data_IF_760507132241
#
_entry.id   IF_760507132241
#
_cell.length_a   1.000
_cell.length_b   1.000
_cell.length_c   1.000
_cell.angle_alpha   90.00
_cell.angle_beta   90.00
_cell.angle_gamma   90.00
#
_symmetry.space_group_name_H-M   'P 1'
#
loop_
_entity.id
_entity.type
_entity.pdbx_description
1 polymer ?
#
# COMPACT_ATOMS: atom_id res chain seq x y z
N UNK A 1 11.55 -25.10 -11.77
CA UNK A 1 10.72 -23.36 -11.58
C UNK A 1 10.92 -22.84 -12.87
N UNK A 2 11.83 -22.45 -13.62
CA UNK A 2 12.12 -21.72 -14.81
C UNK A 2 11.34 -22.41 -16.27
N UNK A 3 11.54 -23.68 -16.52
CA UNK A 3 10.58 -24.40 -17.78
C UNK A 3 9.74 -23.94 -17.17
N UNK A 4 8.89 -24.29 -15.77
CA UNK A 4 7.29 -24.17 -16.18
C UNK A 4 7.06 -22.72 -16.15
N UNK A 5 7.20 -21.98 -15.56
CA UNK A 5 6.96 -19.86 -15.92
C UNK A 5 7.40 -19.91 -17.12
N UNK A 6 8.54 -20.61 -17.99
CA UNK A 6 8.32 -20.77 -19.69
C UNK A 6 7.04 -21.43 -20.33
N UNK A 7 7.26 -22.25 -20.09
CA UNK A 7 5.36 -23.02 -20.56
C UNK A 7 4.58 -22.00 -19.92
N UNK A 8 3.93 -21.45 -18.91
CA UNK A 8 2.91 -20.72 -18.59
C UNK A 8 2.67 -19.78 -19.29
N UNK A 9 4.05 -18.93 -19.03
CA UNK A 9 3.57 -17.57 -20.17
C UNK A 9 4.03 -17.89 -21.54
N UNK A 10 4.15 -19.03 -22.18
CA UNK A 10 3.66 -19.48 -23.40
C UNK A 10 2.27 -19.75 -23.71
N UNK A 11 2.28 -20.65 -22.57
CA UNK A 11 0.43 -20.21 -22.46
C UNK A 11 -0.46 -19.09 -22.92
N UNK A 12 -0.29 -18.19 -21.74
CA UNK A 12 -0.92 -17.04 -21.39
C UNK A 12 -0.54 -16.26 -22.58
N UNK A 13 0.20 -15.90 -23.55
CA UNK A 13 0.66 -15.61 -24.53
C UNK A 13 -0.02 -16.33 -25.65
N UNK A 14 -0.23 -17.19 -25.47
CA UNK A 14 -1.37 -17.61 -26.64
C UNK A 14 -2.57 -17.52 -26.73
N UNK A 15 -3.35 -17.73 -25.24
CA UNK A 15 -4.45 -17.08 -25.13
C UNK A 15 -5.21 -15.75 -25.67
N UNK A 16 -3.99 -14.61 -24.66
CA UNK A 16 -4.08 -13.31 -24.69
C UNK A 16 -3.91 -13.36 -27.00
N UNK A 17 -3.07 -13.08 -27.53
CA UNK A 17 -3.14 -13.05 -28.68
C UNK A 17 -4.48 -13.60 -29.40
N UNK A 18 -4.98 -14.95 -28.77
CA UNK A 18 -6.21 -15.15 -29.68
C UNK A 18 -7.29 -14.65 -29.21
N UNK A 19 -7.69 -13.78 -28.45
CA UNK A 19 -8.52 -13.06 -27.56
C UNK A 19 -8.31 -11.96 -28.68
N UNK A 20 -7.44 -11.32 -28.94
CA UNK A 20 -7.37 -10.43 -29.50
C UNK A 20 -7.69 -10.34 -30.66
N UNK A 21 -7.21 -11.25 -31.75
CA UNK A 21 -7.52 -11.72 -32.58
C UNK A 21 -8.90 -11.84 -32.87
N UNK A 22 -9.51 -12.71 -32.19
CA UNK A 22 -10.97 -13.05 -32.23
C UNK A 22 -12.14 -11.55 -32.03
N UNK A 23 -11.44 -10.91 -31.22
CA UNK A 23 -12.09 -9.57 -30.52
C UNK A 23 -12.10 -8.48 -31.74
N UNK A 24 -10.73 -8.24 -32.46
CA UNK A 24 -10.83 -7.73 -33.77
C UNK A 24 -11.75 -8.40 -34.80
N UNK A 25 -11.80 -9.42 -35.25
CA UNK A 25 -12.43 -9.96 -36.18
C UNK A 25 -13.91 -9.70 -36.03
N UNK A 26 -14.42 -10.08 -35.03
CA UNK A 26 -15.81 -10.11 -34.91
C UNK A 26 -16.34 -8.67 -34.12
N UNK A 27 -15.54 -7.61 -33.58
CA UNK A 27 -16.07 -6.58 -33.51
C UNK A 27 -16.79 -5.96 -32.04
N UNK A 28 -15.61 -7.22 -31.09
CA UNK A 28 -16.77 -7.28 -29.80
C UNK A 28 -16.10 -5.93 -29.14
N UNK A 29 -17.21 -5.80 -28.25
CA UNK A 29 -16.60 -4.50 -27.21
C UNK A 29 -16.31 -5.23 -25.96
N UNK A 30 -15.25 -4.78 -25.59
CA UNK A 30 -14.60 -5.54 -24.10
C UNK A 30 -15.38 -5.08 -22.76
N UNK A 31 -16.32 -5.33 -22.15
CA UNK A 31 -16.38 -4.78 -20.69
C UNK A 31 -15.18 -4.11 -19.93
N UNK A 32 -15.39 -3.01 -19.01
CA UNK A 32 -14.18 -2.65 -18.31
C UNK A 32 -13.41 -3.88 -17.45
N UNK A 33 -14.33 -4.51 -16.90
CA UNK A 33 -13.35 -6.06 -16.00
C UNK A 33 -12.49 -6.78 -17.49
N UNK A 34 -13.22 -7.35 -18.66
CA UNK A 34 -12.41 -7.79 -19.54
C UNK A 34 -11.76 -7.16 -19.88
N UNK A 35 -11.46 -6.21 -20.08
CA UNK A 35 -10.03 -4.84 -20.94
C UNK A 35 -9.36 -5.15 -19.48
N UNK A 36 -9.24 -4.82 -18.01
CA UNK A 36 -8.67 -4.89 -16.87
C UNK A 36 -7.75 -5.63 -16.99
N UNK A 37 -8.62 -7.18 -16.84
CA UNK A 37 -7.71 -8.48 -16.94
C UNK A 37 -6.90 -8.59 -18.42
N UNK A 38 -7.72 -8.26 -19.09
CA UNK A 38 -6.51 -8.35 -20.42
C UNK A 38 -5.49 -7.34 -20.03
N UNK A 39 -5.27 -6.17 -19.78
CA UNK A 39 -4.10 -5.35 -19.32
C UNK A 39 -3.18 -5.84 -18.11
N UNK A 40 -4.14 -6.33 -17.25
CA UNK A 40 -2.75 -7.38 -16.63
C UNK A 40 -2.22 -8.03 -17.30
N UNK A 41 -2.92 -9.20 -18.16
CA UNK A 41 -2.39 -10.43 -19.00
C UNK A 41 -1.28 -9.58 -19.35
N UNK A 42 -1.54 -9.01 -20.34
CA UNK A 42 -0.27 -8.31 -20.99
C UNK A 42 0.84 -7.68 -19.98
N UNK A 43 0.56 -7.50 -19.17
CA UNK A 43 1.80 -6.59 -18.27
C UNK A 43 2.03 -7.65 -17.80
N UNK A 44 1.72 -8.91 -17.19
CA UNK A 44 2.54 -10.00 -16.86
C UNK A 44 3.77 -10.71 -17.65
N UNK A 45 2.72 -10.70 -19.48
CA UNK A 45 3.93 -11.40 -20.28
C UNK A 45 5.09 -9.79 -20.73
N UNK A 46 4.91 -8.91 -20.46
CA UNK A 46 6.22 -7.89 -20.60
C UNK A 46 6.94 -7.42 -19.51
N UNK A 47 6.55 -7.53 -18.28
CA UNK A 47 7.20 -7.28 -16.76
C UNK A 47 8.91 -8.18 -17.11
N UNK A 48 9.69 -7.74 -16.22
CA UNK A 48 10.83 -8.58 -16.31
C UNK A 48 10.93 -8.49 -14.63
N UNK A 49 12.53 -8.92 -14.06
CA UNK A 49 12.73 -9.11 -13.04
C UNK A 49 12.83 -7.47 -12.30
N UNK A 50 13.45 -6.30 -13.29
CA UNK A 50 13.86 -5.33 -13.21
C UNK A 50 12.77 -4.20 -13.01
N UNK A 51 11.37 -4.38 -13.91
CA UNK A 51 10.23 -3.49 -14.16
C UNK A 51 9.49 -3.12 -12.29
N UNK A 52 9.35 -1.52 -12.74
CA UNK A 52 8.69 -1.14 -11.61
C UNK A 52 7.19 -1.12 -11.76
N UNK A 53 6.53 -1.25 -10.50
CA UNK A 53 5.16 -1.16 -10.51
C UNK A 53 4.23 -2.60 -10.84
N UNK A 54 5.09 -3.85 -10.62
CA UNK A 54 4.71 -5.28 -10.98
C UNK A 54 3.03 -5.76 -10.27
N UNK A 55 2.60 -6.43 -11.19
CA UNK A 55 1.71 -7.27 -10.45
C UNK A 55 1.90 -8.01 -9.51
N UNK A 56 1.89 -7.83 -7.94
CA UNK A 56 2.53 -8.82 -7.02
C UNK A 56 1.13 -10.10 -6.63
N UNK A 57 -0.10 -8.94 -7.41
CA UNK A 57 -1.42 -10.49 -7.14
C UNK A 57 -2.32 -10.04 -8.47
N UNK A 58 -2.55 -11.34 -8.64
CA UNK A 58 -3.73 -11.49 -9.78
C UNK A 58 -4.80 -10.89 -9.49
N UNK A 59 -5.35 -11.40 -8.23
CA UNK A 59 -6.70 -10.93 -7.65
C UNK A 59 -6.62 -9.24 -6.93
N UNK A 60 -5.93 -9.50 -6.49
CA UNK A 60 -5.84 -8.37 -5.74
C UNK A 60 -4.64 -7.11 -6.45
N UNK A 61 -4.93 -6.28 -7.74
CA UNK A 61 -3.85 -5.70 -8.35
C UNK A 61 -3.13 -4.29 -7.72
N UNK A 62 -4.02 -4.11 -6.70
CA UNK A 62 -3.76 -2.88 -5.98
C UNK A 62 -2.57 -3.10 -4.91
N UNK A 63 -2.11 -3.96 -4.44
CA UNK A 63 -1.38 -4.22 -3.00
C UNK A 63 -0.01 -4.10 -3.52
N UNK A 64 1.02 -3.49 -2.77
CA UNK A 64 2.35 -3.44 -3.40
C UNK A 64 2.82 -4.61 -2.19
N UNK A 65 4.29 -4.50 -2.97
CA UNK A 65 5.14 -5.28 -2.17
C UNK A 65 6.21 -4.79 -1.10
N UNK A 66 6.19 -5.01 -0.08
CA UNK A 66 6.96 -4.16 1.29
C UNK A 66 8.18 -5.24 1.42
N UNK A 67 9.25 -4.26 2.02
CA UNK A 67 10.37 -5.38 2.63
C UNK A 67 9.90 -5.25 3.79
N UNK A 68 9.97 -6.52 4.38
CA UNK A 68 10.05 -6.51 6.22
C UNK A 68 11.02 -6.40 6.96
N UNK A 69 11.90 -6.48 6.21
CA UNK A 69 13.58 -5.75 6.86
C UNK A 69 13.79 -7.35 8.12
N UNK A 70 13.02 -8.59 7.60
CA UNK A 70 13.38 -9.52 8.35
C UNK A 70 13.91 -11.31 7.45
N UNK A 71 14.87 -11.48 7.75
CA UNK A 71 15.42 -13.03 7.65
C UNK A 71 14.38 -13.76 7.12
N UNK A 72 13.83 -14.57 7.95
CA UNK A 72 12.88 -15.45 7.63
C UNK A 72 11.72 -15.11 6.29
N UNK A 73 10.92 -13.79 6.73
CA UNK A 73 9.93 -13.19 5.43
C UNK A 73 10.53 -12.17 4.81
N UNK A 74 10.91 -11.86 3.73
CA UNK A 74 11.42 -10.76 3.75
C UNK A 74 10.67 -9.64 2.82
N UNK A 75 9.55 -10.11 2.87
CA UNK A 75 8.57 -9.32 1.79
C UNK A 75 7.05 -9.80 2.64
N UNK A 76 6.15 -8.71 2.15
CA UNK A 76 4.91 -8.92 2.27
C UNK A 76 4.63 -8.33 1.48
N UNK A 77 2.95 -8.85 1.03
CA UNK A 77 2.50 -7.83 -0.11
C UNK A 77 0.97 -7.52 0.64
N UNK A 78 0.78 -6.29 0.58
CA UNK A 78 -0.66 -5.81 0.93
C UNK A 78 -0.61 -4.02 0.40
N UNK A 79 -1.33 -3.51 1.23
CA UNK A 79 -1.37 -2.21 1.04
C UNK A 79 -1.04 -1.31 2.88
N UNK A 80 -0.22 -0.31 2.86
CA UNK A 80 0.14 0.07 4.07
C UNK A 80 -1.45 0.52 5.19
N UNK A 81 -1.23 0.50 5.98
CA UNK A 81 -2.55 1.07 6.62
C UNK A 81 -2.23 2.10 8.05
N UNK A 82 -2.92 3.23 8.18
CA UNK A 82 -2.67 3.87 9.37
C UNK A 82 -3.72 4.21 10.10
N UNK A 83 -3.86 4.00 11.40
CA UNK A 83 -4.75 3.86 12.28
C UNK A 83 -4.51 4.75 13.34
N UNK A 84 -5.23 6.17 13.85
CA UNK A 84 -5.52 6.27 14.79
C UNK A 84 -6.29 5.92 15.93
N UNK A 85 -5.50 6.21 17.01
CA UNK A 85 -6.52 5.73 18.77
C UNK A 85 -5.93 6.83 19.69
N UNK A 86 -7.34 7.06 20.03
CA UNK A 86 -7.30 8.23 21.21
C UNK A 86 -5.98 7.05 22.32
N UNK A 87 -4.99 8.05 22.98
CA UNK A 87 -4.41 7.49 23.69
C UNK A 87 -5.20 6.73 24.93
N UNK A 88 -5.84 7.11 25.74
CA UNK A 88 -6.61 6.78 26.92
C UNK A 88 -7.53 5.26 26.48
N UNK A 89 -8.52 5.71 26.01
CA UNK A 89 -9.57 4.91 25.85
C UNK A 89 -9.40 3.92 24.70
N UNK A 90 -8.59 3.90 23.98
CA UNK A 90 -8.46 3.11 22.50
C UNK A 90 -9.24 3.21 21.23
N UNK A 91 -10.43 4.23 21.77
CA UNK A 91 -11.15 4.70 19.82
C UNK A 91 -10.60 4.79 19.09
N UNK A 92 -10.94 4.54 17.79
CA UNK A 92 -10.54 4.56 16.67
C UNK A 92 -11.06 5.91 16.05
N UNK A 93 -10.38 6.72 15.94
CA UNK A 93 -10.51 8.15 15.36
C UNK A 93 -10.07 8.73 14.15
N UNK A 94 -9.00 7.58 13.43
CA UNK A 94 -9.00 7.82 11.72
C UNK A 94 -8.67 6.22 11.42
N UNK A 95 -8.85 6.11 10.42
CA UNK A 95 -8.25 5.10 9.67
C UNK A 95 -7.71 5.21 7.60
N UNK A 96 -6.74 5.02 7.46
CA UNK A 96 -6.50 5.02 6.03
C UNK A 96 -5.78 4.25 5.24
N UNK A 97 -6.23 4.14 4.07
CA UNK A 97 -5.00 3.22 3.50
C UNK A 97 -4.14 3.91 2.74
N UNK A 98 -2.84 3.50 2.52
CA UNK A 98 -2.21 4.43 1.94
C UNK A 98 -1.14 3.46 0.54
N UNK A 99 -1.74 3.68 -0.28
CA UNK A 99 -1.06 3.00 -1.54
C UNK A 99 0.21 3.59 -1.94
N UNK A 100 0.90 2.81 -2.74
CA UNK A 100 2.18 3.07 -3.57
C UNK A 100 3.64 2.73 -2.49
N UNK A 101 3.61 2.27 -1.68
CA UNK A 101 4.54 1.80 -0.55
C UNK A 101 5.39 3.12 0.10
N UNK A 102 4.53 4.08 0.42
CA UNK A 102 4.78 5.60 1.02
C UNK A 102 5.62 5.42 2.38
N UNK A 103 7.08 6.12 2.86
CA UNK A 103 7.69 5.84 3.88
C UNK A 103 6.73 6.50 4.88
N UNK A 104 6.59 5.94 6.28
CA UNK A 104 5.59 6.07 7.39
C UNK A 104 5.43 7.81 7.68
N UNK A 105 6.85 8.08 8.02
CA UNK A 105 6.70 9.77 8.22
C UNK A 105 5.87 10.46 7.19
N UNK A 106 5.88 10.34 5.99
CA UNK A 106 4.81 10.93 5.04
C UNK A 106 3.49 11.22 5.58
N UNK A 107 3.42 10.08 5.96
CA UNK A 107 2.06 9.58 6.09
C UNK A 107 1.18 10.07 7.28
N UNK A 108 1.91 10.83 8.20
CA UNK A 108 1.07 11.40 9.26
C UNK A 108 0.72 12.69 9.41
N UNK A 109 1.08 13.44 8.49
CA UNK A 109 0.63 15.14 8.32
C UNK A 109 -1.08 14.48 7.60
N UNK A 110 -1.17 13.76 6.79
CA UNK A 110 -2.59 12.82 5.83
C UNK A 110 -3.54 12.29 6.96
N UNK A 111 -2.38 11.44 8.43
CA UNK A 111 -3.72 11.13 9.55
C UNK A 111 -3.86 11.89 10.15
N UNK A 112 -3.59 12.60 10.72
CA UNK A 112 -3.37 14.01 11.55
C UNK A 112 -4.68 14.81 10.94
N UNK A 113 -4.73 15.15 9.81
CA UNK A 113 -6.02 15.75 8.67
C UNK A 113 -7.01 15.10 8.75
N UNK A 114 -7.18 13.75 8.84
CA UNK A 114 -8.29 12.97 8.95
C UNK A 114 -9.02 12.98 10.13
N UNK A 115 -8.67 12.67 11.44
CA UNK A 115 -8.72 13.21 12.60
C UNK A 115 -9.15 14.00 13.11
N UNK A 116 -8.64 15.37 12.74
CA UNK A 116 -9.13 16.62 12.98
C UNK A 116 -10.24 16.42 11.82
N UNK A 117 -10.68 15.99 10.71
CA UNK A 117 -11.88 16.30 9.78
C UNK A 117 -13.03 15.47 10.53
N UNK A 118 -12.87 14.16 10.98
CA UNK A 118 -13.88 13.37 11.45
C UNK A 118 -14.08 13.71 12.97
N UNK A 119 -13.17 14.41 14.38
CA UNK A 119 -13.64 14.19 14.97
C UNK A 119 -14.09 16.08 15.57
N UNK A 120 -13.70 16.75 14.44
CA UNK A 120 -13.78 18.44 14.57
C UNK A 120 -12.69 18.89 15.84
N UNK A 121 -11.85 18.28 16.00
CA UNK A 121 -10.73 18.37 16.68
C UNK A 121 -9.10 17.89 16.65
N UNK A 122 -8.25 18.55 16.71
CA UNK A 122 -6.79 19.00 16.42
C UNK A 122 -5.97 18.00 17.47
N UNK A 123 -5.75 17.24 17.61
CA UNK A 123 -4.81 16.53 18.61
C UNK A 123 -3.43 17.36 18.50
N UNK A 124 -3.47 17.80 20.48
CA UNK A 124 -2.16 18.76 21.06
C UNK A 124 -1.25 17.51 20.79
N UNK A 125 -1.14 16.58 21.25
CA UNK A 125 0.09 15.87 20.90
C UNK A 125 -0.14 14.38 20.14
N UNK A 126 0.85 13.23 19.89
CA UNK A 126 0.31 12.07 18.97
C UNK A 126 1.58 11.31 19.82
N UNK A 127 1.33 9.59 19.81
CA UNK A 127 2.37 9.22 20.23
C UNK A 127 3.00 7.91 18.66
N UNK A 128 3.19 8.12 17.94
CA UNK A 128 3.79 7.27 16.77
C UNK A 128 5.37 6.64 16.96
N UNK A 129 5.30 5.48 16.26
CA UNK A 129 6.67 4.37 15.74
C UNK A 129 7.41 5.21 15.05
N UNK A 130 8.48 4.49 15.75
CA UNK A 130 10.00 5.09 15.09
C UNK A 130 10.36 5.29 13.38
N UNK A 131 9.24 4.49 12.80
CA UNK A 131 9.10 4.86 11.43
C UNK A 131 8.09 6.01 10.80
N UNK A 132 7.56 7.24 11.93
CA UNK A 132 7.24 7.77 11.43
C UNK A 132 8.28 9.43 11.99
N UNK A 133 9.53 8.81 12.25
CA UNK A 133 11.06 9.88 12.03
C UNK A 133 10.61 10.89 10.75
N UNK A 134 10.99 11.70 11.32
CA UNK A 134 11.11 12.99 10.06
C UNK A 134 9.90 13.20 9.54
N UNK A 135 8.67 13.39 9.88
CA UNK A 135 7.52 13.29 9.45
C UNK A 135 7.22 14.95 9.34
N UNK A 136 7.50 15.61 9.23
CA UNK A 136 7.91 16.80 9.74
C UNK A 136 6.71 17.85 9.69
N UNK A 137 5.94 16.89 10.57
CA UNK A 137 4.69 17.79 11.14
C UNK A 137 5.47 18.45 12.20
N UNK A 138 4.83 19.65 12.25
CA UNK A 138 5.42 21.00 13.18
C UNK A 138 4.22 21.39 14.24
N UNK A 139 2.98 21.27 14.03
CA UNK A 139 1.70 21.87 14.52
C UNK A 139 1.07 20.87 15.25
N UNK A 140 1.72 19.47 15.37
CA UNK A 140 1.23 18.62 16.51
C UNK A 140 2.46 18.21 17.60
N UNK A 141 2.71 18.27 18.84
CA UNK A 141 3.64 17.68 19.22
C UNK A 141 3.81 16.48 18.93
N UNK A 142 4.59 15.82 18.18
CA UNK A 142 5.27 14.31 17.86
C UNK A 142 5.91 13.57 18.72
N UNK A 143 5.55 12.85 19.20
CA UNK A 143 6.60 11.62 20.44
C UNK A 143 6.54 10.38 19.86
N UNK A 144 7.76 10.37 19.34
CA UNK A 144 8.31 8.68 19.18
C UNK A 144 8.60 7.32 19.87
N UNK A 145 8.23 6.51 19.77
CA UNK A 145 8.12 5.52 20.83
C UNK A 145 9.80 5.17 21.04
N UNK A 146 10.41 4.97 22.36
CA UNK A 146 11.30 5.25 23.00
C UNK A 146 11.95 6.56 23.32
N UNK A 147 11.51 7.67 23.29
CA UNK A 147 11.41 9.23 23.87
C UNK A 147 11.61 9.48 25.34
N UNK A 148 12.62 9.90 25.68
CA UNK A 148 12.40 10.11 27.21
C UNK A 148 12.04 11.67 27.39
N UNK A 149 12.69 12.75 26.36
CA UNK A 149 13.04 14.04 26.32
C UNK A 149 11.38 14.51 25.85
N UNK A 150 11.15 15.68 26.10
CA UNK A 150 10.18 16.23 25.69
C UNK A 150 8.34 15.85 25.58
N UNK A 151 8.56 14.38 26.45
CA UNK A 151 7.10 13.68 26.75
C UNK A 151 6.29 14.48 27.99
N UNK A 152 5.07 14.73 27.42
CA UNK A 152 4.39 15.57 28.49
C UNK A 152 4.45 15.15 29.82
N UNK A 153 4.15 15.79 31.04
CA UNK A 153 4.29 15.37 32.30
C UNK A 153 3.31 14.62 32.60
N UNK A 154 2.21 14.84 32.12
CA UNK A 154 0.62 14.35 32.44
C UNK A 154 0.52 12.88 31.66
N UNK A 155 1.50 12.12 30.57
CA UNK A 155 1.34 11.11 29.84
C UNK A 155 2.86 10.37 30.45
N UNK A 156 3.68 11.09 31.44
CA UNK A 156 4.69 9.95 32.25
C UNK A 156 4.17 8.92 33.07
N UNK A 157 4.49 7.66 32.77
CA UNK A 157 4.35 6.89 33.32
C UNK A 157 5.15 6.63 33.92
#
# INVERSE_FOLDING_TARGET
MKKAIKKVNGFLGRVVRDLERQGKAQGLVLSDKQQACLRQARQLLVQTRNSKNKPYSLHEPGVDCISKGTAHERYECGVKASIAVTARESFIVGARSNAGNPYDGLTLADQLQQVETLSGHKPAFCFVDRGYKGSGVDDVQVIIAGQKRGVPESEKR
#
